data_IF_242584590375
#
_entry.id   IF_242584590375
#
_cell.length_a   1.000
_cell.length_b   1.000
_cell.length_c   1.000
_cell.angle_alpha   90.00
_cell.angle_beta   90.00
_cell.angle_gamma   90.00
#
_symmetry.space_group_name_H-M   'P 1'
#
loop_
_entity.id
_entity.type
_entity.pdbx_description
1 polymer ?
#
# COMPACT_ATOMS: atom_id res chain seq x y z
N UNK A 1 8.54 18.47 24.74
CA UNK A 1 7.24 18.41 24.43
C UNK A 1 6.84 19.63 24.00
N UNK A 2 5.94 20.30 23.44
CA UNK A 2 5.31 21.67 22.99
C UNK A 2 3.97 21.62 24.53
N UNK A 3 4.38 22.24 25.50
CA UNK A 3 3.28 22.72 26.77
C UNK A 3 2.05 22.78 26.11
N UNK A 4 1.52 23.82 24.77
CA UNK A 4 0.48 24.44 24.44
C UNK A 4 -0.14 22.92 23.82
N UNK A 5 0.58 21.84 23.25
CA UNK A 5 0.21 20.65 22.60
C UNK A 5 -0.40 19.80 23.86
N UNK A 6 0.59 19.47 24.81
CA UNK A 6 0.87 18.88 25.84
C UNK A 6 -1.03 18.96 26.44
N UNK A 7 -1.01 20.34 26.70
CA UNK A 7 -2.69 20.95 27.36
C UNK A 7 -3.79 20.61 26.62
N UNK A 8 -3.94 21.17 25.22
CA UNK A 8 -4.84 20.60 24.54
C UNK A 8 -4.97 18.88 24.36
N UNK A 9 -3.94 18.46 24.48
CA UNK A 9 -4.54 16.59 24.21
C UNK A 9 -4.71 16.25 25.96
N UNK A 10 -4.42 17.09 26.53
CA UNK A 10 -5.14 16.56 28.14
C UNK A 10 -6.49 17.01 28.42
N UNK A 11 -6.98 17.85 27.74
CA UNK A 11 -8.13 18.83 27.49
C UNK A 11 -8.88 17.94 26.41
N UNK A 12 -8.67 17.62 25.21
CA UNK A 12 -9.52 16.92 24.32
C UNK A 12 -9.42 15.15 24.79
N UNK A 13 -8.23 15.24 25.95
CA UNK A 13 -8.90 13.48 26.50
C UNK A 13 -10.19 13.61 27.38
N UNK A 14 -10.27 14.40 28.38
CA UNK A 14 -10.95 14.66 29.07
C UNK A 14 -12.05 14.98 28.56
N UNK A 15 -12.40 15.93 27.69
CA UNK A 15 -13.86 15.93 27.01
C UNK A 15 -14.43 14.76 26.36
N UNK A 16 -13.57 14.21 26.07
CA UNK A 16 -14.07 12.22 25.86
C UNK A 16 -14.46 11.38 26.54
N UNK A 17 -13.89 11.70 27.92
CA UNK A 17 -14.00 10.61 28.75
C UNK A 17 -12.63 9.44 28.20
N UNK A 18 -11.87 10.22 28.17
CA UNK A 18 -10.47 9.02 27.79
C UNK A 18 -8.71 9.54 27.95
N UNK A 19 -8.18 8.64 28.09
CA UNK A 19 -6.59 9.24 28.81
C UNK A 19 -5.93 9.93 27.30
N UNK A 20 -4.85 10.48 27.37
CA UNK A 20 -4.01 10.92 26.55
C UNK A 20 -3.63 9.77 25.97
N UNK A 21 -3.03 8.86 26.77
CA UNK A 21 -2.51 7.45 26.48
C UNK A 21 -3.30 6.72 25.13
N UNK A 22 -4.88 6.69 25.73
CA UNK A 22 -5.44 5.81 24.73
C UNK A 22 -5.56 6.55 23.52
N UNK A 23 -5.80 7.75 23.04
CA UNK A 23 -5.91 9.04 22.35
C UNK A 23 -4.71 8.53 21.65
N UNK A 24 -3.30 8.96 21.67
CA UNK A 24 -2.33 8.85 21.07
C UNK A 24 -2.24 7.37 20.45
N UNK A 25 -2.49 6.38 21.40
CA UNK A 25 -2.89 4.69 21.05
C UNK A 25 -3.69 4.31 19.33
N UNK A 26 -4.94 5.45 19.57
CA UNK A 26 -5.98 5.09 18.36
C UNK A 26 -5.24 5.91 17.28
N UNK A 27 -4.74 6.55 17.31
CA UNK A 27 -4.25 7.94 16.21
C UNK A 27 -2.82 6.71 15.58
N UNK A 28 -1.87 6.36 16.56
CA UNK A 28 -0.71 5.83 15.77
C UNK A 28 -1.47 4.00 14.71
N UNK A 29 -2.26 3.69 15.60
CA UNK A 29 -2.89 2.62 15.15
C UNK A 29 -3.74 2.73 13.55
N UNK A 30 -4.01 4.21 13.87
CA UNK A 30 -4.67 4.25 12.36
C UNK A 30 -3.40 4.88 11.26
N UNK A 31 -1.94 5.31 11.53
CA UNK A 31 -1.35 5.81 11.07
C UNK A 31 -0.65 4.22 10.27
N UNK A 32 -0.49 3.65 11.66
CA UNK A 32 0.09 1.73 10.73
C UNK A 32 -0.52 1.45 9.96
N UNK A 33 -1.60 1.33 9.83
CA UNK A 33 -2.74 1.08 9.06
C UNK A 33 -2.94 1.42 7.61
N UNK A 34 -2.79 2.63 7.60
CA UNK A 34 -2.63 3.58 6.41
C UNK A 34 -0.77 3.44 5.80
N UNK A 35 0.07 3.06 6.92
CA UNK A 35 1.58 3.05 6.33
C UNK A 35 1.45 1.63 5.75
N UNK A 36 0.68 0.56 6.52
CA UNK A 36 0.75 -0.67 5.94
C UNK A 36 -0.18 -1.34 4.97
N UNK A 37 -0.83 -0.43 4.35
CA UNK A 37 -1.45 -0.21 2.70
C UNK A 37 -0.80 0.50 2.22
N UNK A 38 -0.48 1.43 1.87
CA UNK A 38 0.82 1.70 1.12
C UNK A 38 1.74 0.98 1.02
N UNK A 39 2.69 0.23 1.89
CA UNK A 39 3.61 -0.88 2.03
C UNK A 39 3.05 -2.01 0.92
N UNK A 40 1.62 -2.77 1.45
CA UNK A 40 1.33 -3.16 0.22
C UNK A 40 1.14 -3.24 -1.39
N UNK A 41 0.45 -2.19 -1.54
CA UNK A 41 0.10 -1.38 -2.90
C UNK A 41 1.78 -1.26 -3.34
N UNK A 42 2.46 -0.88 -2.60
CA UNK A 42 3.79 -0.33 -3.12
C UNK A 42 4.45 -2.13 -3.63
N UNK A 43 4.33 -3.12 -3.04
CA UNK A 43 4.63 -4.48 -3.08
C UNK A 43 3.65 -4.92 -4.72
N UNK A 44 2.05 -4.72 -4.31
CA UNK A 44 1.75 -5.36 -5.87
C UNK A 44 2.16 -4.40 -7.14
N UNK A 45 1.83 -3.31 -6.79
CA UNK A 45 2.43 -2.55 -7.90
C UNK A 45 4.17 -2.50 -9.11
N UNK A 46 4.99 -3.29 -7.80
CA UNK A 46 6.14 -3.49 -8.26
C UNK A 46 6.26 -5.10 -8.58
N UNK A 47 5.42 -5.82 -8.22
CA UNK A 47 5.52 -6.88 -8.02
C UNK A 47 5.12 -7.32 -9.50
N UNK A 48 6.88 -8.15 -10.31
CA UNK A 48 6.35 -8.66 -11.44
C UNK A 48 6.34 -10.10 -11.22
N UNK A 49 5.39 -10.90 -12.05
CA UNK A 49 4.67 -12.28 -12.22
C UNK A 49 5.45 -12.49 -13.81
N UNK A 50 6.31 -13.44 -13.31
CA UNK A 50 7.01 -14.35 -14.76
C UNK A 50 5.82 -14.88 -15.71
N UNK A 51 5.31 -15.38 -16.59
CA UNK A 51 4.14 -15.69 -17.38
C UNK A 51 5.11 -17.34 -17.39
N UNK A 52 6.38 -17.37 -16.78
CA UNK A 52 6.88 -18.74 -17.22
C UNK A 52 8.35 -18.36 -18.47
N UNK A 53 9.15 -19.15 -18.41
CA UNK A 53 10.20 -19.46 -19.28
C UNK A 53 9.97 -20.06 -20.81
N UNK A 54 10.27 -19.26 -21.93
CA UNK A 54 9.98 -19.78 -23.03
C UNK A 54 10.67 -21.59 -23.32
N UNK A 55 10.42 -22.72 -23.39
CA UNK A 55 11.28 -23.54 -24.30
C UNK A 55 11.32 -23.81 -25.51
N UNK A 56 11.23 -22.44 -26.17
CA UNK A 56 11.78 -22.44 -27.51
C UNK A 56 12.11 -21.12 -27.96
N UNK A 57 12.83 -20.56 -29.31
CA UNK A 57 13.09 -19.49 -29.40
C UNK A 57 11.90 -18.31 -29.62
N UNK A 58 12.10 -16.63 -29.40
CA UNK A 58 11.12 -16.01 -29.32
C UNK A 58 11.20 -16.14 -31.10
N UNK A 59 9.42 -15.84 -31.12
CA UNK A 59 9.35 -15.31 -32.46
C UNK A 59 10.22 -14.09 -33.34
N UNK A 60 10.61 -14.43 -34.19
CA UNK A 60 11.29 -13.12 -34.74
C UNK A 60 9.83 -11.85 -35.47
N UNK A 61 10.47 -10.72 -35.43
CA UNK A 61 9.62 -9.43 -35.80
C UNK A 61 8.44 -10.01 -36.75
N UNK A 62 8.94 -10.58 -38.29
CA UNK A 62 7.90 -10.87 -39.21
C UNK A 62 7.14 -11.56 -39.02
N UNK A 63 7.74 -13.07 -38.09
CA UNK A 63 6.85 -13.60 -37.52
C UNK A 63 5.69 -13.91 -36.75
N UNK A 64 5.94 -12.61 -36.21
CA UNK A 64 4.93 -11.86 -35.69
C UNK A 64 3.68 -11.59 -35.52
N UNK A 65 4.44 -10.80 -36.67
CA UNK A 65 2.96 -10.53 -38.07
C UNK A 65 2.31 -11.21 -38.76
N UNK A 66 3.12 -12.07 -39.01
CA UNK A 66 2.27 -13.50 -40.19
C UNK A 66 1.31 -14.20 -39.70
N UNK A 67 1.30 -14.13 -38.12
CA UNK A 67 0.13 -14.84 -37.25
C UNK A 67 -1.05 -14.05 -37.57
N UNK A 68 -2.39 -14.18 -38.17
CA UNK A 68 -3.95 -13.75 -38.80
C UNK A 68 -4.15 -14.60 -37.26
N UNK A 69 -5.19 -13.24 -36.97
CA UNK A 69 -5.83 -12.94 -35.11
C UNK A 69 -6.33 -14.55 -35.31
N UNK A 70 -6.81 -14.57 -33.49
CA UNK A 70 -7.46 -15.68 -32.93
C UNK A 70 -8.45 -16.55 -33.69
N UNK A 71 -8.47 -17.82 -34.06
CA UNK A 71 -9.78 -17.95 -34.25
C UNK A 71 -11.21 -17.65 -33.47
N UNK A 72 -12.07 -17.41 -34.25
CA UNK A 72 -13.31 -17.11 -34.07
C UNK A 72 -14.43 -17.87 -32.68
#
# INVERSE_FOLDING_TARGET
MDDAVAEWVRVEAAKRGSSVSRLLGEWLAEKMRQEDAYAQAMREALGFESWGASSQPYLARPELLDREGPPA
#
